data_IF_760579421724
#
_entry.id   IF_760579421724
#
_cell.length_a   1.000
_cell.length_b   1.000
_cell.length_c   1.000
_cell.angle_alpha   90.00
_cell.angle_beta   90.00
_cell.angle_gamma   90.00
#
_symmetry.space_group_name_H-M   'P 1'
#
loop_
_entity.id
_entity.type
_entity.pdbx_description
1 polymer ?
#
# COMPACT_ATOMS: atom_id res chain seq x y z
N UNK A 1 -26.35 -56.86 -36.66
CA UNK A 1 -26.00 -55.79 -36.24
C UNK A 1 -24.56 -55.72 -36.22
N UNK A 2 -23.86 -55.17 -36.88
CA UNK A 2 -24.39 -53.42 -37.15
C UNK A 2 -23.44 -52.17 -36.01
N UNK A 3 -22.03 -52.52 -36.36
CA UNK A 3 -21.09 -50.99 -35.44
C UNK A 3 -20.56 -50.88 -34.65
N UNK A 4 -19.73 -50.13 -33.91
CA UNK A 4 -18.15 -49.96 -34.87
C UNK A 4 -17.40 -50.12 -33.77
N UNK A 5 -15.78 -50.48 -34.15
CA UNK A 5 -15.01 -49.97 -34.16
C UNK A 5 -14.57 -48.15 -33.99
N UNK A 6 -14.46 -47.83 -32.51
CA UNK A 6 -13.16 -46.75 -32.87
C UNK A 6 -11.81 -46.16 -31.96
N UNK A 7 -10.95 -46.60 -32.71
CA UNK A 7 -9.87 -46.42 -32.52
C UNK A 7 -9.29 -45.14 -32.62
N UNK A 8 -9.64 -43.99 -31.98
CA UNK A 8 -8.93 -42.62 -32.13
C UNK A 8 -9.04 -42.09 -31.10
N UNK A 9 -8.09 -40.78 -30.65
CA UNK A 9 -6.72 -41.01 -31.31
C UNK A 9 -5.62 -40.25 -30.14
N UNK A 10 -4.54 -41.20 -30.23
CA UNK A 10 -3.27 -40.32 -29.57
C UNK A 10 -2.80 -39.61 -31.17
N UNK A 11 -2.84 -38.33 -30.45
CA UNK A 11 -2.02 -37.71 -31.28
C UNK A 11 -0.68 -37.45 -31.17
N UNK A 12 0.02 -38.54 -31.58
CA UNK A 12 1.73 -38.11 -31.50
C UNK A 12 1.87 -36.87 -32.38
N UNK A 13 2.20 -36.05 -31.77
CA UNK A 13 3.29 -34.59 -32.12
C UNK A 13 4.30 -35.57 -32.75
N UNK A 14 4.93 -35.88 -33.44
CA UNK A 14 5.81 -36.64 -34.22
C UNK A 14 7.40 -35.57 -33.61
N UNK A 15 8.27 -36.43 -33.12
CA UNK A 15 9.74 -36.60 -33.31
C UNK A 15 10.46 -35.70 -34.00
N UNK A 16 10.56 -34.29 -34.55
CA UNK A 16 11.91 -34.16 -35.84
C UNK A 16 12.84 -33.21 -34.72
N UNK A 17 13.67 -34.23 -35.20
CA UNK A 17 14.78 -33.51 -34.45
C UNK A 17 15.11 -32.35 -35.14
N UNK A 18 15.94 -31.12 -34.46
CA UNK A 18 16.00 -30.04 -34.84
C UNK A 18 16.86 -29.32 -33.62
N UNK A 19 17.87 -29.34 -33.45
CA UNK A 19 18.97 -28.31 -32.59
C UNK A 19 18.87 -27.01 -33.59
N UNK A 20 17.62 -26.41 -32.81
CA UNK A 20 17.33 -24.88 -33.03
C UNK A 20 17.43 -24.70 -31.58
N UNK A 21 18.25 -24.04 -31.04
CA UNK A 21 18.47 -22.99 -30.27
C UNK A 21 16.58 -23.03 -29.47
N UNK A 22 16.41 -23.32 -28.78
CA UNK A 22 14.90 -23.43 -27.94
C UNK A 22 14.86 -21.56 -27.73
N UNK A 23 14.13 -21.15 -28.22
CA UNK A 23 13.45 -19.66 -28.11
C UNK A 23 13.63 -19.81 -26.58
N UNK A 24 14.13 -18.79 -25.69
CA UNK A 24 14.14 -18.37 -24.39
C UNK A 24 12.44 -18.59 -23.57
N UNK A 25 12.11 -19.71 -23.14
CA UNK A 25 10.99 -20.30 -23.12
C UNK A 25 10.48 -18.99 -21.76
N UNK A 26 9.57 -17.93 -21.97
CA UNK A 26 9.53 -17.28 -20.94
C UNK A 26 9.20 -17.71 -19.56
N UNK A 27 9.75 -17.79 -18.37
CA UNK A 27 9.62 -18.15 -17.34
C UNK A 27 8.51 -17.61 -16.72
N UNK A 28 7.66 -16.48 -16.90
CA UNK A 28 6.63 -16.41 -16.39
C UNK A 28 5.21 -16.80 -16.85
N UNK A 29 4.76 -17.38 -15.93
CA UNK A 29 3.19 -17.88 -16.44
C UNK A 29 2.68 -16.63 -16.75
N UNK A 30 1.84 -16.14 -17.52
CA UNK A 30 0.77 -15.97 -17.62
C UNK A 30 -0.69 -15.82 -17.10
N UNK A 31 -1.22 -14.94 -15.95
CA UNK A 31 -2.22 -15.39 -14.64
C UNK A 31 -3.01 -14.12 -14.86
N UNK A 32 -4.08 -14.79 -14.35
CA UNK A 32 -4.89 -13.71 -13.88
C UNK A 32 -4.37 -13.24 -11.93
N UNK A 33 -4.38 -11.82 -11.80
CA UNK A 33 -4.33 -11.64 -10.13
C UNK A 33 -4.97 -12.36 -9.20
N UNK A 34 -6.38 -12.76 -9.02
CA UNK A 34 -7.14 -14.02 -8.64
C UNK A 34 -6.78 -15.24 -8.71
N UNK A 35 -6.52 -15.58 -9.84
CA UNK A 35 -6.03 -17.45 -9.70
C UNK A 35 -4.45 -17.18 -9.29
N UNK A 36 -3.94 -16.03 -9.29
CA UNK A 36 -2.54 -16.33 -8.83
C UNK A 36 -2.40 -16.14 -7.10
N UNK A 37 -3.42 -15.67 -6.86
CA UNK A 37 -3.29 -15.42 -5.17
C UNK A 37 -4.40 -16.47 -4.88
N UNK A 38 -5.36 -17.08 -5.51
CA UNK A 38 -6.25 -18.00 -4.85
C UNK A 38 -6.73 -19.26 -5.39
N UNK A 39 -6.08 -19.45 -6.88
CA UNK A 39 -6.20 -20.12 -7.86
C UNK A 39 -5.67 -21.41 -7.42
N UNK A 40 -6.28 -22.91 -7.71
CA UNK A 40 -6.11 -24.26 -7.44
C UNK A 40 -5.14 -24.74 -8.49
N UNK A 41 -3.81 -25.27 -8.69
CA UNK A 41 -2.65 -25.36 -7.23
C UNK A 41 -2.15 -24.25 -7.44
N UNK A 42 -1.97 -23.82 -6.03
CA UNK A 42 -1.17 -22.05 -5.81
C UNK A 42 0.20 -22.68 -5.93
N UNK A 43 0.67 -22.43 -7.01
CA UNK A 43 2.01 -22.87 -7.37
C UNK A 43 3.16 -22.32 -6.84
N UNK A 44 3.81 -22.95 -6.41
CA UNK A 44 5.00 -23.19 -5.27
C UNK A 44 5.79 -21.86 -4.60
N UNK A 45 5.88 -22.25 -2.99
CA UNK A 45 7.03 -20.70 -3.28
C UNK A 45 8.00 -20.47 -4.14
N UNK A 46 7.92 -19.62 -4.78
CA UNK A 46 8.98 -19.12 -5.90
C UNK A 46 8.52 -19.31 -7.73
N UNK A 47 7.90 -19.53 -7.06
CA UNK A 47 6.85 -19.80 -9.17
C UNK A 47 6.78 -18.05 -9.58
N UNK A 48 6.99 -18.32 -10.69
CA UNK A 48 6.97 -16.67 -11.48
C UNK A 48 5.81 -16.57 -12.25
N UNK A 49 4.65 -15.23 -11.88
CA UNK A 49 4.04 -14.81 -12.31
C UNK A 49 3.98 -13.44 -13.67
N UNK A 50 3.46 -13.48 -14.49
CA UNK A 50 3.33 -12.12 -15.63
C UNK A 50 1.69 -11.46 -15.14
N UNK A 51 1.95 -10.61 -14.39
CA UNK A 51 0.77 -9.97 -14.52
C UNK A 51 0.79 -8.54 -15.50
N UNK A 52 -0.66 -8.91 -16.24
CA UNK A 52 -0.33 -8.11 -17.33
C UNK A 52 -1.13 -6.92 -17.77
N UNK A 53 -1.07 -5.82 -17.86
CA UNK A 53 -1.29 -4.29 -17.52
C UNK A 53 -2.38 -4.73 -16.31
N UNK A 54 -2.23 -4.53 -14.78
CA UNK A 54 -3.59 -4.46 -13.70
C UNK A 54 -3.23 -2.55 -13.66
N UNK A 55 -4.35 -2.65 -13.57
CA UNK A 55 -4.90 -1.23 -12.96
C UNK A 55 -3.89 -1.22 -11.59
N UNK A 56 -3.20 0.03 -11.77
CA UNK A 56 -2.33 0.48 -10.78
C UNK A 56 -3.05 1.46 -9.77
N UNK A 57 -3.50 1.23 -8.62
CA UNK A 57 -4.29 2.01 -7.83
C UNK A 57 -3.53 3.31 -7.27
N UNK A 58 -2.37 2.59 -6.69
CA UNK A 58 -2.06 3.74 -5.85
C UNK A 58 -0.38 2.83 -5.93
N UNK A 59 1.38 3.99 -5.84
CA UNK A 59 2.37 3.67 -5.77
C UNK A 59 2.90 4.32 -4.62
N UNK A 60 3.81 4.12 -3.68
CA UNK A 60 4.96 5.03 -2.79
C UNK A 60 5.71 3.83 -2.46
N UNK A 61 7.29 4.59 -2.75
CA UNK A 61 8.47 4.02 -2.62
C UNK A 61 8.47 2.29 -2.88
N UNK A 62 8.81 1.51 -2.65
CA UNK A 62 9.36 0.07 -2.58
C UNK A 62 7.67 -0.93 -3.10
N UNK A 63 6.81 0.14 -2.97
CA UNK A 63 4.97 -0.45 -3.05
C UNK A 63 4.21 0.15 -4.20
N UNK A 64 3.23 -0.91 -4.71
CA UNK A 64 2.37 -0.42 -5.89
C UNK A 64 1.40 -1.24 -5.20
N UNK A 65 0.09 -0.91 -5.24
CA UNK A 65 -1.01 -1.37 -5.12
C UNK A 65 -1.75 -1.18 -6.53
N UNK A 66 -1.88 -2.99 -6.87
CA UNK A 66 -2.46 -2.90 -7.79
C UNK A 66 -4.16 -3.62 -8.06
N UNK A 67 -4.90 -3.56 -8.93
CA UNK A 67 -6.33 -4.12 -8.88
C UNK A 67 -6.52 -5.12 -10.36
N UNK A 68 -6.81 -5.77 -10.28
CA UNK A 68 -7.41 -6.80 -11.64
C UNK A 68 -9.20 -7.49 -11.31
N UNK A 69 -10.01 -6.51 -11.58
CA UNK A 69 -11.34 -6.78 -11.82
C UNK A 69 -11.71 -5.81 -10.00
N UNK A 70 -12.35 -6.80 -9.34
CA UNK A 70 -12.04 -6.97 -7.69
C UNK A 70 -11.54 -7.36 -6.54
N UNK A 71 -10.02 -7.94 -7.21
CA UNK A 71 -8.65 -8.27 -6.40
C UNK A 71 -7.70 -7.21 -6.53
N UNK A 72 -7.52 -6.81 -5.28
CA UNK A 72 -6.27 -5.87 -5.13
C UNK A 72 -5.11 -6.17 -4.27
N UNK A 73 -4.17 -6.09 -4.66
CA UNK A 73 -2.85 -6.65 -4.01
C UNK A 73 -1.62 -5.56 -4.05
N UNK A 74 -1.12 -6.09 -2.73
CA UNK A 74 0.41 -5.07 -3.06
C UNK A 74 1.54 -5.82 -3.62
N UNK A 75 2.00 -4.94 -4.61
CA UNK A 75 2.99 -5.60 -5.10
C UNK A 75 4.75 -4.97 -4.58
N UNK A 76 5.64 -5.62 -4.34
CA UNK A 76 6.56 -5.05 -3.54
C UNK A 76 8.12 -4.98 -4.73
N UNK A 77 8.74 -4.02 -4.47
CA UNK A 77 9.84 -4.22 -5.47
C UNK A 77 10.65 -2.64 -4.52
N UNK A 78 12.12 -2.73 -4.81
CA UNK A 78 13.04 -1.53 -4.40
C UNK A 78 13.08 -0.76 -5.30
N UNK A 79 12.70 0.43 -5.01
CA UNK A 79 12.29 1.87 -5.43
C UNK A 79 11.03 1.82 -6.70
N UNK A 80 10.28 0.47 -6.58
CA UNK A 80 8.91 0.56 -7.76
C UNK A 80 8.46 1.35 -8.09
N UNK A 81 8.01 2.43 -7.01
CA UNK A 81 7.02 3.44 -7.51
C UNK A 81 7.66 4.42 -8.70
N UNK A 82 8.69 5.06 -8.14
CA UNK A 82 9.58 5.62 -9.05
C UNK A 82 9.80 5.14 -10.29
N UNK A 83 10.63 3.68 -10.36
CA UNK A 83 10.42 2.84 -11.55
C UNK A 83 9.24 2.82 -12.73
N UNK A 84 8.23 3.08 -11.80
CA UNK A 84 7.22 2.93 -13.01
C UNK A 84 6.34 4.25 -13.31
N UNK A 85 6.96 5.55 -12.44
CA UNK A 85 5.83 6.79 -12.53
C UNK A 85 6.43 7.36 -13.94
N UNK A 86 7.08 6.88 -15.16
CA UNK A 86 7.39 7.22 -16.20
C UNK A 86 7.08 6.36 -17.55
N UNK A 87 6.10 5.36 -16.85
CA UNK A 87 5.34 4.25 -17.98
C UNK A 87 3.87 5.09 -18.20
N UNK A 88 3.15 4.44 -19.02
CA UNK A 88 1.44 4.51 -19.12
C UNK A 88 1.45 3.51 -18.43
N UNK A 89 0.87 3.35 -16.95
CA UNK A 89 0.14 2.69 -16.46
C UNK A 89 -1.10 1.22 -17.21
N UNK A 90 -1.44 1.53 -17.97
CA UNK A 90 -1.84 1.33 -19.22
C UNK A 90 -1.52 -0.39 -19.64
N UNK A 91 0.24 0.22 -20.53
CA UNK A 91 1.02 -0.52 -20.49
C UNK A 91 1.82 -1.52 -19.95
N UNK A 92 1.77 -1.78 -18.19
CA UNK A 92 2.59 -2.20 -17.30
C UNK A 92 2.67 -3.93 -17.20
N UNK A 93 3.63 -4.23 -17.30
CA UNK A 93 3.46 -5.69 -17.17
C UNK A 93 4.65 -6.25 -16.00
N UNK A 94 3.77 -6.54 -15.09
CA UNK A 94 5.18 -7.06 -13.98
C UNK A 94 5.23 -8.24 -13.52
N UNK A 95 6.35 -8.39 -13.77
CA UNK A 95 6.56 -9.96 -13.54
C UNK A 95 7.11 -9.90 -12.14
N UNK A 96 6.74 -11.30 -11.71
CA UNK A 96 6.53 -11.01 -10.33
C UNK A 96 6.42 -12.70 -9.52
N UNK A 97 7.21 -12.75 -8.20
CA UNK A 97 6.69 -13.83 -7.59
C UNK A 97 6.01 -13.89 -6.56
N UNK A 98 5.34 -15.27 -6.13
CA UNK A 98 4.37 -15.02 -4.65
C UNK A 98 5.46 -14.81 -3.81
N UNK A 99 4.60 -14.49 -2.81
CA UNK A 99 5.44 -14.21 -1.66
C UNK A 99 3.94 -15.04 -0.51
N UNK A 100 4.38 -15.73 0.42
CA UNK A 100 3.02 -16.18 1.66
C UNK A 100 2.86 -15.38 2.90
N UNK A 101 4.39 -14.84 3.48
CA UNK A 101 4.55 -14.41 4.89
C UNK A 101 4.92 -12.88 4.35
N UNK A 102 4.48 -11.93 5.41
CA UNK A 102 3.49 -12.19 6.61
C UNK A 102 1.93 -12.09 5.56
N UNK A 103 1.67 -11.86 4.51
CA UNK A 103 0.68 -12.39 3.97
C UNK A 103 0.56 -12.39 2.38
N UNK A 104 -0.36 -13.28 1.82
CA UNK A 104 -0.39 -13.33 0.37
C UNK A 104 0.31 -12.04 -0.05
N UNK A 105 1.13 -12.03 -1.04
CA UNK A 105 1.47 -10.43 -1.89
C UNK A 105 2.41 -11.05 -3.28
N UNK A 106 3.13 -10.41 -3.91
CA UNK A 106 3.79 -10.41 -5.04
C UNK A 106 5.14 -9.53 -4.52
N UNK A 107 6.49 -10.23 -4.82
CA UNK A 107 7.53 -9.58 -5.51
C UNK A 107 7.86 -8.87 -6.56
N UNK A 108 8.21 -7.99 -6.96
CA UNK A 108 8.05 -7.84 -8.69
C UNK A 108 10.10 -7.89 -8.71
N UNK A 109 10.37 -8.54 -9.76
CA UNK A 109 11.26 -9.33 -10.31
C UNK A 109 11.73 -8.50 -11.51
N UNK A 110 10.89 -7.37 -12.21
CA UNK A 110 11.27 -6.96 -13.29
C UNK A 110 9.74 -6.46 -13.77
N UNK A 111 9.77 -5.19 -14.45
CA UNK A 111 8.78 -4.44 -15.06
C UNK A 111 8.73 -4.13 -16.43
N UNK A 112 8.03 -4.75 -17.39
CA UNK A 112 7.87 -5.21 -18.81
C UNK A 112 7.07 -3.84 -18.66
N UNK A 113 7.46 -2.37 -19.94
CA UNK A 113 6.61 -1.85 -20.61
C UNK A 113 7.14 -1.02 -22.13
N UNK A 114 6.13 -2.08 -22.76
CA UNK A 114 6.42 -1.58 -24.30
C UNK A 114 7.61 -2.62 -24.43
N UNK A 115 8.44 -1.81 -24.95
CA UNK A 115 9.90 -3.24 -25.54
C UNK A 115 10.94 -2.86 -24.84
N UNK A 116 10.82 -1.79 -23.25
CA UNK A 116 11.41 -1.81 -21.64
C UNK A 116 11.53 -2.84 -21.01
N UNK A 117 12.19 -3.64 -20.67
CA UNK A 117 12.54 -4.62 -19.54
C UNK A 117 13.40 -3.93 -18.31
N UNK A 118 12.61 -3.49 -17.32
CA UNK A 118 13.50 -2.65 -16.04
C UNK A 118 13.74 -3.71 -15.05
N UNK A 119 14.79 -4.30 -14.55
CA UNK A 119 15.03 -5.25 -13.94
C UNK A 119 14.87 -4.44 -12.27
N UNK A 120 14.40 -5.07 -11.19
CA UNK A 120 14.22 -5.08 -10.07
C UNK A 120 15.17 -5.88 -8.91
N UNK A 121 15.98 -4.40 -8.39
CA UNK A 121 16.93 -4.89 -6.91
C UNK A 121 16.23 -6.00 -6.33
N UNK A 122 16.81 -7.04 -6.04
CA UNK A 122 16.47 -8.00 -5.01
C UNK A 122 16.90 -8.52 -4.13
N UNK A 123 18.03 -7.82 -3.88
CA UNK A 123 18.80 -8.16 -2.21
C UNK A 123 18.51 -6.99 -0.88
N UNK A 124 17.31 -6.64 -1.10
CA UNK A 124 16.72 -6.27 0.13
C UNK A 124 15.22 -6.81 0.51
N UNK A 125 14.89 -7.30 1.63
CA UNK A 125 14.01 -7.77 2.22
C UNK A 125 12.85 -6.21 2.26
N UNK A 126 11.79 -6.14 1.73
CA UNK A 126 10.66 -5.34 2.04
C UNK A 126 9.57 -5.53 2.80
N UNK A 127 9.06 -5.30 3.94
CA UNK A 127 8.20 -5.34 4.52
C UNK A 127 7.17 -5.20 3.94
N UNK A 128 6.03 -5.89 4.40
CA UNK A 128 4.54 -5.21 4.01
C UNK A 128 4.34 -4.57 5.17
N UNK A 129 3.33 -3.97 4.98
CA UNK A 129 2.60 -3.35 6.46
C UNK A 129 1.94 -4.96 7.05
N UNK A 130 1.80 -4.53 8.36
CA UNK A 130 1.39 -5.31 9.19
C UNK A 130 -0.54 -5.12 8.98
N UNK A 131 -1.53 -6.30 8.76
CA UNK A 131 -2.55 -5.89 8.64
C UNK A 131 -3.30 -6.79 9.40
N UNK A 132 -4.12 -6.33 10.31
CA UNK A 132 -5.06 -7.10 10.97
C UNK A 132 -6.60 -6.50 10.63
N UNK A 133 -7.61 -7.65 11.02
CA UNK A 133 -9.08 -7.78 10.77
C UNK A 133 -9.01 -6.38 11.92
N UNK A 134 -9.77 -5.25 11.76
CA UNK A 134 -10.91 -4.43 12.64
C UNK A 134 -11.50 -4.98 13.93
N UNK A 135 -12.14 -5.62 13.23
CA UNK A 135 -13.21 -6.62 14.16
C UNK A 135 -12.32 -7.45 15.14
N UNK A 136 -11.88 -7.20 16.54
CA UNK A 136 -11.33 -7.75 17.79
C UNK A 136 -9.98 -6.79 17.85
N UNK A 137 -9.64 -6.23 17.12
CA UNK A 137 -8.24 -5.38 17.39
C UNK A 137 -8.70 -4.38 18.92
N UNK A 138 -7.39 -4.52 19.62
CA UNK A 138 -7.93 -3.45 20.85
C UNK A 138 -6.64 -2.36 20.92
N UNK A 139 -7.52 -1.28 20.91
CA UNK A 139 -6.06 -0.19 20.51
C UNK A 139 -5.48 0.27 22.16
N UNK A 140 -5.43 -1.03 23.08
CA UNK A 140 -5.05 -0.69 25.11
C UNK A 140 -4.36 0.04 25.48
N UNK A 141 -3.34 0.89 24.51
CA UNK A 141 -2.20 1.71 24.99
C UNK A 141 -2.79 3.06 24.47
N UNK A 142 -3.98 3.32 23.34
CA UNK A 142 -4.71 4.36 23.21
C UNK A 142 -5.74 5.04 23.84
N UNK A 143 -5.67 6.14 24.19
CA UNK A 143 -6.70 6.87 24.91
C UNK A 143 -7.60 7.86 23.93
N UNK A 144 -9.11 6.92 23.40
CA UNK A 144 -9.74 7.66 22.94
C UNK A 144 -9.81 9.39 23.15
N UNK A 145 -9.41 10.51 22.23
CA UNK A 145 -9.53 11.66 22.42
C UNK A 145 -9.86 12.39 20.99
N UNK A 146 -10.84 13.39 21.58
CA UNK A 146 -10.97 14.24 20.48
C UNK A 146 -10.53 15.42 19.97
N UNK A 147 -10.14 15.76 18.40
CA UNK A 147 -9.23 16.56 18.12
C UNK A 147 -9.26 18.24 18.91
N UNK A 148 -10.16 18.36 19.33
CA UNK A 148 -10.89 20.06 19.70
C UNK A 148 -9.94 19.84 21.35
N UNK A 149 -8.39 18.54 22.02
CA UNK A 149 -8.02 18.84 22.94
C UNK A 149 -6.95 19.37 22.60
N UNK A 150 -6.25 19.39 21.19
CA UNK A 150 -5.44 20.37 20.78
C UNK A 150 -5.84 21.49 20.72
N UNK A 151 -4.93 22.41 21.40
CA UNK A 151 -5.24 24.02 21.21
C UNK A 151 -3.69 24.47 20.53
N UNK A 152 -4.03 25.29 19.75
CA UNK A 152 -2.41 25.93 19.31
C UNK A 152 -1.96 27.23 19.91
N UNK A 153 -2.99 27.40 21.13
CA UNK A 153 -2.49 28.65 22.23
C UNK A 153 -2.05 27.88 23.85
N UNK A 154 -2.72 26.66 23.65
CA UNK A 154 -2.03 26.19 25.02
C UNK A 154 -0.76 25.29 24.99
N UNK A 155 0.22 26.05 25.08
CA UNK A 155 1.56 25.53 25.07
C UNK A 155 1.72 24.67 26.47
N UNK A 156 1.95 25.30 27.67
CA UNK A 156 1.64 24.43 28.91
C UNK A 156 1.21 23.37 28.70
N UNK A 157 -0.17 22.86 27.98
CA UNK A 157 -0.82 22.03 28.00
C UNK A 157 -0.16 20.65 26.55
N UNK A 158 0.13 21.60 25.41
CA UNK A 158 0.92 20.21 24.28
C UNK A 158 2.43 20.31 24.97
N UNK A 159 2.90 20.64 25.43
CA UNK A 159 4.36 20.16 25.86
C UNK A 159 4.05 19.00 27.25
N UNK A 160 3.28 18.88 27.70
CA UNK A 160 3.08 17.19 28.65
C UNK A 160 2.30 16.42 27.62
N UNK A 161 2.14 16.71 26.16
CA UNK A 161 1.28 15.73 25.91
C UNK A 161 2.22 14.58 25.21
N UNK A 162 3.67 14.95 24.75
CA UNK A 162 4.59 14.20 24.36
C UNK A 162 4.81 12.15 25.00
N UNK A 163 4.78 11.66 24.20
CA UNK A 163 4.77 10.18 24.14
C UNK A 163 3.24 9.75 24.72
N UNK A 164 2.39 10.32 24.65
CA UNK A 164 1.15 10.13 24.62
C UNK A 164 0.32 9.61 23.50
N UNK A 165 -0.49 8.29 23.66
CA UNK A 165 -1.29 7.99 22.53
C UNK A 165 -2.39 7.93 22.60
N UNK A 166 -2.84 8.60 21.33
CA UNK A 166 -4.24 8.84 21.27
C UNK A 166 -5.10 7.75 20.53
N UNK A 167 -6.59 7.66 20.22
CA UNK A 167 -7.36 7.13 19.48
C UNK A 167 -8.01 8.10 18.58
N UNK A 168 -7.36 9.15 17.62
CA UNK A 168 -8.06 10.25 16.99
C UNK A 168 -9.41 9.49 15.93
N UNK A 169 -10.28 10.41 15.51
CA UNK A 169 -10.98 10.47 14.55
C UNK A 169 -11.13 12.18 13.63
N UNK A 170 -10.26 11.80 12.67
CA UNK A 170 -9.72 13.43 11.80
C UNK A 170 -10.39 13.09 10.33
N UNK A 171 -10.27 14.15 9.57
CA UNK A 171 -10.00 14.43 7.90
C UNK A 171 -8.52 14.49 7.88
N UNK A 172 -7.96 13.38 7.14
CA UNK A 172 -6.70 13.59 6.54
C UNK A 172 -6.36 14.37 5.13
N UNK A 173 -5.66 15.12 5.47
CA UNK A 173 -5.04 15.99 4.29
C UNK A 173 -3.67 16.22 3.94
N UNK A 174 -3.31 16.17 2.57
CA UNK A 174 -2.23 16.23 2.53
C UNK A 174 -1.94 17.70 1.92
N UNK A 175 -0.72 18.22 3.01
CA UNK A 175 -0.56 20.09 2.57
C UNK A 175 1.10 19.97 1.90
N UNK A 176 0.47 21.12 0.81
CA UNK A 176 2.09 20.90 -0.51
C UNK A 176 2.20 22.72 0.01
N UNK A 177 3.06 23.01 0.34
CA UNK A 177 3.71 24.49 0.54
C UNK A 177 5.02 24.64 0.14
N UNK A 178 5.13 25.28 -0.90
CA UNK A 178 6.29 25.04 -1.52
C UNK A 178 6.98 23.72 -1.76
N UNK A 179 8.34 23.46 -1.36
CA UNK A 179 9.00 22.24 -1.03
C UNK A 179 8.37 21.11 -0.22
N UNK A 180 7.96 21.59 0.66
CA UNK A 180 7.44 20.68 1.62
C UNK A 180 6.21 20.07 1.43
N UNK A 181 6.26 18.81 1.56
CA UNK A 181 5.08 17.44 1.58
C UNK A 181 4.74 17.29 2.56
N UNK A 182 3.36 17.29 3.50
CA UNK A 182 2.94 16.37 4.44
C UNK A 182 2.02 16.17 4.87
N UNK A 183 1.52 15.59 5.68
CA UNK A 183 0.34 14.72 6.24
C UNK A 183 -0.51 15.83 7.15
N UNK A 184 -1.57 15.55 7.06
CA UNK A 184 -1.99 16.27 8.54
C UNK A 184 -3.16 15.82 9.01
N UNK A 185 -3.86 15.71 10.18
CA UNK A 185 -4.66 15.75 10.49
C UNK A 185 -5.29 16.89 11.11
N UNK A 186 -6.60 16.85 10.45
CA UNK A 186 -7.81 18.01 10.85
C UNK A 186 -9.15 18.06 11.78
N UNK A 187 -9.42 18.69 12.85
CA UNK A 187 -10.30 18.45 13.40
C UNK A 187 -11.89 18.08 12.27
N UNK A 188 -12.50 17.88 12.63
CA UNK A 188 -13.93 17.91 12.22
C UNK A 188 -14.87 19.24 12.61
N UNK A 189 -14.51 19.54 14.20
CA UNK A 189 -15.08 20.59 14.49
C UNK A 189 -14.44 21.94 15.38
N UNK A 190 -14.61 22.54 14.74
CA UNK A 190 -14.10 24.30 15.71
C UNK A 190 -13.72 23.80 16.91
N UNK A 191 -12.74 24.07 17.46
CA UNK A 191 -12.65 24.32 19.35
C UNK A 191 -13.85 25.93 19.51
N UNK A 192 -13.81 25.65 20.93
CA UNK A 192 -14.94 26.70 21.33
C UNK A 192 -14.37 27.91 21.08
N UNK A 193 -13.59 28.36 20.68
CA UNK A 193 -13.04 29.33 20.19
C UNK A 193 -12.81 29.60 18.46
N UNK A 194 -13.52 28.95 17.56
CA UNK A 194 -14.12 28.96 16.44
C UNK A 194 -12.74 28.58 15.54
N UNK A 195 -11.73 28.09 15.80
CA UNK A 195 -10.39 27.10 15.09
C UNK A 195 -10.26 25.79 15.28
N UNK A 196 -10.09 25.35 13.63
CA UNK A 196 -9.97 23.93 13.84
C UNK A 196 -8.86 23.27 14.21
N UNK A 197 -8.25 22.51 14.98
CA UNK A 197 -7.21 21.53 15.96
C UNK A 197 -6.63 21.11 13.85
N UNK A 198 -5.53 21.10 14.24
CA UNK A 198 -4.54 20.44 13.29
C UNK A 198 -3.34 20.13 13.96
N UNK A 199 -3.01 18.68 13.74
CA UNK A 199 -1.90 18.13 13.68
C UNK A 199 -1.06 17.64 12.51
N UNK A 200 0.44 18.15 12.98
CA UNK A 200 1.07 17.50 11.41
C UNK A 200 1.21 16.21 11.58
N UNK A 201 1.32 15.00 10.79
CA UNK A 201 2.08 13.55 10.88
C UNK A 201 3.46 13.56 10.24
N UNK A 202 4.02 13.09 11.14
CA UNK A 202 5.84 12.63 11.01
C UNK A 202 5.69 11.67 9.62
N UNK A 203 6.42 12.06 9.02
CA UNK A 203 7.17 11.33 7.65
C UNK A 203 6.36 9.89 8.14
N UNK A 204 5.15 9.13 7.25
CA UNK A 204 4.69 7.72 7.46
C UNK A 204 5.57 6.87 6.80
N UNK A 205 5.81 5.39 7.33
CA UNK A 205 6.21 4.61 5.99
C UNK A 205 5.38 4.14 5.04
N UNK A 206 6.39 4.12 3.71
CA UNK A 206 5.68 4.36 2.10
C UNK A 206 4.44 3.12 2.34
N UNK A 207 4.37 2.45 2.92
CA UNK A 207 3.50 1.47 3.04
C UNK A 207 1.98 1.75 3.53
N UNK A 208 2.18 2.72 5.03
CA UNK A 208 1.05 3.48 5.33
C UNK A 208 0.50 5.03 4.68
N UNK A 209 1.92 5.74 4.09
CA UNK A 209 1.33 6.13 2.85
C UNK A 209 0.51 6.55 1.57
N UNK A 210 0.82 5.15 1.22
CA UNK A 210 -0.84 4.29 0.18
C UNK A 210 -2.17 4.17 0.89
N UNK A 211 -2.06 3.94 2.24
CA UNK A 211 -3.47 3.82 2.98
C UNK A 211 -3.92 5.10 3.19
N UNK A 212 -2.94 6.22 3.58
CA UNK A 212 -3.04 7.49 3.29
C UNK A 212 -3.72 8.38 2.09
N UNK A 213 -2.98 7.71 1.00
CA UNK A 213 -3.49 8.56 -0.33
C UNK A 213 -4.97 7.87 -0.64
N UNK A 214 -4.79 6.77 -0.13
CA UNK A 214 -6.36 6.16 -0.57
C UNK A 214 -7.85 6.49 0.48
N UNK A 215 -7.30 6.84 2.02
CA UNK A 215 -8.01 7.43 2.88
C UNK A 215 -7.86 8.88 1.83
N UNK A 216 -7.73 9.47 1.83
CA UNK A 216 -7.59 11.18 1.43
C UNK A 216 -8.36 11.49 -0.45
N UNK A 217 -8.09 10.60 -1.02
CA UNK A 217 -8.93 10.20 -2.26
C UNK A 217 -10.28 9.82 -2.20
N UNK A 218 -10.61 8.91 -1.02
CA UNK A 218 -11.90 8.57 -1.04
C UNK A 218 -12.67 9.39 0.05
N UNK A 219 -12.14 10.33 0.49
CA UNK A 219 -12.50 11.19 1.61
C UNK A 219 -13.10 10.50 3.01
N UNK A 220 -12.32 9.46 2.86
CA UNK A 220 -12.84 8.53 4.02
C UNK A 220 -12.53 9.53 5.74
N UNK A 221 -12.76 9.51 6.50
CA UNK A 221 -12.36 9.67 7.43
C UNK A 221 -11.25 9.08 8.42
N UNK A 222 -9.95 9.68 8.93
CA UNK A 222 -8.66 8.70 9.59
C UNK A 222 -9.72 8.71 10.43
N UNK A 223 -9.65 7.18 11.44
CA UNK A 223 -9.70 6.60 12.06
C UNK A 223 -8.52 5.87 12.66
N UNK A 224 -7.91 6.41 13.74
CA UNK A 224 -6.01 6.02 13.74
C UNK A 224 -5.39 6.16 15.07
N UNK A 225 -4.50 5.44 15.92
CA UNK A 225 -3.92 5.67 16.53
C UNK A 225 -2.91 6.65 16.53
N UNK A 226 -2.54 7.37 17.43
CA UNK A 226 -1.23 8.35 16.83
C UNK A 226 -0.69 8.39 18.80
N UNK A 227 0.74 8.87 18.50
CA UNK A 227 1.50 8.95 19.54
C UNK A 227 2.08 9.98 19.11
N UNK A 228 2.01 11.44 20.14
CA UNK A 228 1.80 12.74 20.16
C UNK A 228 3.93 13.06 20.73
N UNK A 229 4.25 13.82 19.46
CA UNK A 229 5.39 13.63 19.31
C UNK A 229 6.23 14.77 20.46
N UNK A 230 5.73 15.86 19.50
CA UNK A 230 6.34 17.40 20.00
C UNK A 230 4.90 18.76 19.83
N UNK A 231 5.30 19.57 20.22
CA UNK A 231 4.44 20.48 20.37
C UNK A 231 5.08 21.41 19.46
N UNK A 232 4.36 21.97 18.18
CA UNK A 232 4.96 22.83 17.36
C UNK A 232 5.51 23.87 18.06
N UNK A 233 6.81 24.49 17.40
CA UNK A 233 7.19 25.88 17.62
C UNK A 233 6.35 26.88 18.07
N UNK A 234 5.85 27.88 18.72
CA UNK A 234 5.20 28.90 19.43
C UNK A 234 4.80 29.85 17.96
N UNK A 235 6.04 30.46 17.35
CA UNK A 235 5.68 31.32 15.94
C UNK A 235 5.23 30.19 15.12
N UNK A 236 5.24 29.10 14.56
CA UNK A 236 4.65 28.19 13.83
C UNK A 236 2.89 28.02 14.21
N UNK A 237 2.84 27.66 15.27
CA UNK A 237 1.29 27.85 15.56
C UNK A 237 0.87 28.88 15.85
N UNK A 238 1.23 29.79 15.86
CA UNK A 238 0.56 31.48 16.04
C UNK A 238 0.15 31.20 14.42
N UNK A 239 1.32 31.00 13.37
CA UNK A 239 0.89 31.23 11.57
C UNK A 239 -0.29 30.41 11.56
N UNK A 240 0.27 29.26 11.50
CA UNK A 240 -0.73 28.04 10.87
C UNK A 240 -1.72 27.50 12.07
N UNK A 241 -1.94 27.37 12.75
CA UNK A 241 -2.58 26.68 14.14
C UNK A 241 -1.99 24.98 14.22
N UNK A 242 -1.00 24.69 13.38
CA UNK A 242 -0.91 23.82 13.75
C UNK A 242 0.00 23.83 15.24
N UNK A 243 -0.93 22.74 16.08
CA UNK A 243 -0.78 22.53 17.31
C UNK A 243 0.78 21.58 17.85
N UNK A 244 1.04 20.68 16.95
CA UNK A 244 2.02 19.47 17.11
C UNK A 244 2.20 18.65 15.95
N UNK A 245 3.24 17.96 15.97
CA UNK A 245 3.92 16.78 15.18
C UNK A 245 2.98 15.25 16.06
N UNK A 246 2.96 14.36 15.22
CA UNK A 246 1.94 13.13 15.62
C UNK A 246 2.73 11.47 15.06
N UNK A 247 3.15 11.11 15.64
CA UNK A 247 3.55 9.76 14.66
C UNK A 247 2.04 8.85 14.52
N UNK A 248 2.04 8.17 13.33
CA UNK A 248 0.87 7.21 13.79
C UNK A 248 1.16 6.01 13.75
N UNK A 249 0.54 5.34 14.31
CA UNK A 249 0.72 4.23 15.07
C UNK A 249 0.07 2.78 14.45
N UNK A 250 -1.11 3.18 13.77
CA UNK A 250 -2.28 2.56 13.37
C UNK A 250 -3.37 3.50 12.67
N UNK A 251 -3.68 3.05 11.65
CA UNK A 251 -5.09 3.20 10.75
C UNK A 251 -5.95 2.39 10.29
N UNK A 252 -7.26 2.89 10.53
CA UNK A 252 -8.67 2.27 10.23
C UNK A 252 -8.34 2.41 9.00
N UNK A 253 -8.79 1.42 7.76
CA UNK A 253 -9.68 1.41 6.77
C UNK A 253 -10.16 0.02 5.98
N UNK A 254 -11.07 0.05 5.27
CA UNK A 254 -12.14 -0.99 4.80
C UNK A 254 -12.39 -2.21 5.48
N UNK A 255 -12.42 -2.07 6.91
CA UNK A 255 -12.66 -3.15 8.29
C UNK A 255 -11.22 -3.54 8.74
N UNK A 256 -10.37 -2.84 7.86
CA UNK A 256 -8.76 -3.91 7.86
C UNK A 256 -7.88 -2.23 8.88
N UNK A 257 -7.26 -3.05 10.31
CA UNK A 257 -5.74 -1.68 10.88
C UNK A 257 -4.81 -2.76 10.06
N UNK A 258 -4.21 -1.13 9.96
CA UNK A 258 -2.79 -1.00 9.17
C UNK A 258 -1.83 -0.32 10.20
N UNK A 259 -0.52 -0.83 10.52
CA UNK A 259 0.14 -0.64 11.35
C UNK A 259 1.68 0.14 11.05
N UNK A 260 2.36 0.14 11.83
CA UNK A 260 3.64 0.61 11.29
C UNK A 260 4.49 -0.77 12.08
#
# INVERSE_FOLDING_TARGET
>A
MKFKFVALCLLGVFVLAGCGEKAPVDPYAQISLRQALYGPPVLSKGFKYKLVSPEIVESAGDYVLVRQGNVSTFITGASLADKIKSYDPGTITFNVVKKFSPAPHFRCMEVVAGNDTVPIPQGRSIPLPRMTNAAGFASEDHTPAEMTRFKYNDTVGLEKEPERKYQLSAKLVRVEEGKDKYWMLEGATPSARGQVPLLRVAEPPPALEIVFNLLASSGATFDGGVTFVEAEPWVKRQKNHVCGTVEVDYVTFLNKVFRT
#
